data_IF_680273254951
#
_entry.id   IF_680273254951
#
_cell.length_a   1.000
_cell.length_b   1.000
_cell.length_c   1.000
_cell.angle_alpha   90.00
_cell.angle_beta   90.00
_cell.angle_gamma   90.00
#
_symmetry.space_group_name_H-M   'P 1'
#
loop_
_entity.id
_entity.type
_entity.pdbx_description
1 polymer ?
#
# COMPACT_ATOMS: atom_id res chain seq x y z
N UNK A 1 23.88 -12.10 14.64
CA UNK A 1 23.29 -13.39 14.55
C UNK A 1 22.04 -13.07 14.27
N UNK A 2 21.37 -13.73 13.30
CA UNK A 2 19.59 -13.45 12.81
C UNK A 2 19.64 -14.67 13.85
N UNK A 3 18.35 -15.12 14.39
CA UNK A 3 18.08 -15.82 14.83
C UNK A 3 17.36 -17.01 14.26
N UNK A 4 16.88 -18.13 14.57
CA UNK A 4 16.25 -19.20 13.72
C UNK A 4 15.46 -18.72 13.08
N UNK A 5 14.53 -18.68 11.65
CA UNK A 5 13.42 -18.24 11.16
C UNK A 5 12.25 -18.73 12.18
N UNK A 6 11.99 -19.59 12.62
CA UNK A 6 10.64 -20.07 13.29
C UNK A 6 11.00 -19.53 14.66
N UNK A 7 12.14 -18.86 15.42
CA UNK A 7 12.28 -18.18 16.37
C UNK A 7 12.07 -16.63 16.42
N UNK A 8 12.49 -16.14 15.24
CA UNK A 8 11.81 -15.12 14.67
C UNK A 8 10.64 -15.01 14.49
N UNK A 9 10.25 -15.68 13.50
CA UNK A 9 8.46 -15.87 13.56
C UNK A 9 7.49 -15.45 14.67
N UNK A 10 8.00 -16.55 15.89
CA UNK A 10 7.49 -16.53 17.02
C UNK A 10 7.75 -14.96 18.00
N UNK A 11 8.93 -14.43 17.61
CA UNK A 11 8.92 -13.03 18.11
C UNK A 11 8.36 -11.76 17.66
N UNK A 12 8.10 -11.92 15.96
CA UNK A 12 6.89 -11.12 15.24
C UNK A 12 5.64 -11.30 16.01
N UNK A 13 5.19 -12.43 15.90
CA UNK A 13 3.95 -12.97 16.27
C UNK A 13 3.41 -11.96 17.88
N UNK A 14 4.56 -12.27 18.91
CA UNK A 14 4.59 -11.76 19.98
C UNK A 14 4.26 -9.80 20.04
N UNK A 15 4.92 -9.81 18.75
CA UNK A 15 4.61 -7.64 18.56
C UNK A 15 6.30 -7.64 19.01
N UNK A 16 6.85 -8.28 19.05
CA UNK A 16 8.22 -7.92 19.45
C UNK A 16 9.03 -6.57 18.21
N UNK A 17 8.95 -5.47 18.76
CA UNK A 17 9.31 -4.31 17.35
C UNK A 17 10.70 -4.03 16.89
N UNK A 18 11.68 -4.81 17.73
CA UNK A 18 12.77 -5.05 16.90
C UNK A 18 13.17 -6.20 15.77
N UNK A 19 12.53 -7.45 16.27
CA UNK A 19 11.91 -8.74 15.20
C UNK A 19 11.04 -8.11 13.67
N UNK A 20 9.66 -7.19 14.51
CA UNK A 20 9.30 -6.73 13.60
C UNK A 20 9.99 -5.82 12.46
N UNK A 21 10.73 -4.77 13.16
CA UNK A 21 11.72 -4.12 12.47
C UNK A 21 12.89 -4.48 11.33
N UNK A 22 13.49 -5.44 11.90
CA UNK A 22 14.34 -6.37 11.39
C UNK A 22 13.88 -7.22 10.05
N UNK A 23 12.66 -7.80 10.23
CA UNK A 23 11.56 -8.32 9.21
C UNK A 23 11.46 -7.32 7.75
N UNK A 24 10.95 -6.11 8.47
CA UNK A 24 10.62 -5.35 7.34
C UNK A 24 12.02 -5.05 6.76
N UNK A 25 12.73 -5.16 7.08
CA UNK A 25 14.01 -4.36 6.78
C UNK A 25 14.92 -5.81 5.64
N UNK A 26 14.73 -6.89 5.81
CA UNK A 26 14.80 -8.39 5.43
C UNK A 26 14.20 -8.31 4.05
N UNK A 27 12.59 -7.68 4.04
CA UNK A 27 11.54 -7.78 3.24
C UNK A 27 11.92 -7.00 1.81
N UNK A 28 12.08 -5.41 2.67
CA UNK A 28 12.63 -4.11 1.62
C UNK A 28 14.01 -4.81 1.17
N UNK A 29 14.68 -5.40 1.66
CA UNK A 29 16.07 -5.81 0.50
C UNK A 29 15.92 -7.03 -0.66
N UNK A 30 14.78 -7.66 -0.11
CA UNK A 30 14.53 -8.98 -0.52
C UNK A 30 15.35 -9.98 -0.08
N UNK A 31 15.88 -10.05 0.72
CA UNK A 31 16.63 -11.29 1.43
C UNK A 31 15.88 -12.57 1.47
N UNK A 32 16.52 -14.05 1.46
CA UNK A 32 16.33 -15.02 0.93
C UNK A 32 15.15 -15.16 2.49
N UNK A 33 16.11 -14.98 4.00
CA UNK A 33 15.23 -15.06 5.44
C UNK A 33 13.15 -14.81 4.61
N UNK A 34 13.10 -13.60 4.38
CA UNK A 34 12.27 -13.09 4.34
C UNK A 34 10.88 -13.65 3.69
N UNK A 35 11.30 -14.43 2.90
CA UNK A 35 10.15 -15.45 2.23
C UNK A 35 10.12 -16.54 2.90
N UNK A 36 10.79 -17.29 3.76
CA UNK A 36 10.40 -18.21 4.58
C UNK A 36 10.03 -17.60 5.93
N UNK A 37 10.04 -16.52 6.44
CA UNK A 37 9.55 -15.59 7.40
C UNK A 37 8.71 -15.98 7.35
N UNK A 38 7.80 -15.00 5.85
CA UNK A 38 6.71 -14.54 5.53
C UNK A 38 5.72 -16.28 5.68
N UNK A 39 6.26 -17.31 5.08
CA UNK A 39 5.42 -18.58 5.14
C UNK A 39 4.73 -19.10 6.44
N UNK A 40 6.03 -19.04 7.66
CA UNK A 40 5.57 -19.11 8.72
C UNK A 40 4.50 -18.25 8.94
N UNK A 41 4.48 -17.37 9.12
CA UNK A 41 3.35 -15.96 9.00
C UNK A 41 2.10 -15.98 8.59
N UNK A 42 2.18 -16.26 7.42
CA UNK A 42 1.10 -16.19 6.84
C UNK A 42 -0.25 -17.00 7.54
N UNK A 43 -0.40 -18.35 7.93
CA UNK A 43 -1.21 -18.69 8.57
C UNK A 43 -1.72 -17.96 9.82
N UNK A 44 -0.98 -16.97 10.20
CA UNK A 44 -0.98 -16.55 11.51
C UNK A 44 -2.26 -14.95 10.75
N UNK A 45 -2.20 -14.72 9.09
CA UNK A 45 -2.79 -13.35 8.99
C UNK A 45 -4.29 -13.59 8.69
N UNK A 46 -4.79 -12.48 7.89
CA UNK A 46 -6.15 -12.59 7.94
C UNK A 46 -7.01 -11.42 9.06
N UNK A 47 -6.43 -11.12 9.87
CA UNK A 47 -7.56 -10.42 10.79
C UNK A 47 -7.40 -8.76 10.83
N UNK A 48 -6.69 -8.53 10.57
CA UNK A 48 -5.87 -6.87 10.18
C UNK A 48 -6.90 -6.87 9.12
N UNK A 49 -7.38 -4.88 9.72
CA UNK A 49 -8.15 -4.12 8.50
C UNK A 49 -7.25 -3.32 7.71
N UNK A 50 -7.12 -3.30 6.57
CA UNK A 50 -6.10 -2.10 5.93
C UNK A 50 -6.31 -1.36 5.36
N UNK A 51 -6.88 -0.01 6.09
CA UNK A 51 -7.35 1.30 5.30
C UNK A 51 -6.31 2.06 4.30
N UNK A 52 -6.66 2.08 3.21
CA UNK A 52 -5.34 2.83 2.23
C UNK A 52 -5.81 4.67 2.55
N UNK A 53 -5.05 5.55 2.56
CA UNK A 53 -5.05 7.00 2.62
C UNK A 53 -3.97 7.47 1.62
N UNK A 54 -5.36 7.96 0.47
CA UNK A 54 -4.65 8.89 -0.78
C UNK A 54 -5.40 10.32 -1.23
N UNK A 55 -4.64 11.20 -1.79
CA UNK A 55 -4.97 12.34 -2.54
C UNK A 55 -3.56 13.40 -2.59
N UNK A 56 -4.14 14.46 -3.51
CA UNK A 56 -2.49 15.27 -3.54
C UNK A 56 -1.90 15.36 -2.33
N UNK A 57 -0.68 15.93 -2.74
CA UNK A 57 0.24 16.57 -1.64
C UNK A 57 -0.01 17.82 -0.85
N UNK A 58 0.01 17.64 0.65
CA UNK A 58 0.05 19.13 0.63
C UNK A 58 -1.80 18.73 1.76
N UNK A 59 -2.63 17.56 1.12
CA UNK A 59 -4.05 17.62 1.64
C UNK A 59 -3.95 17.02 3.33
N UNK A 60 -2.94 16.55 3.87
CA UNK A 60 -3.02 16.38 5.30
C UNK A 60 -3.12 15.08 5.93
N UNK A 61 -2.68 14.02 4.70
CA UNK A 61 -2.89 12.71 4.53
C UNK A 61 -2.36 12.15 6.23
N UNK A 62 -0.87 12.72 6.13
CA UNK A 62 0.07 12.19 7.37
C UNK A 62 -0.61 12.27 8.44
N UNK A 63 -1.45 14.33 8.94
CA UNK A 63 -1.94 14.53 9.63
C UNK A 63 -2.95 13.88 9.84
N UNK A 64 -4.24 13.31 9.15
CA UNK A 64 -5.46 12.62 9.42
C UNK A 64 -4.79 11.11 9.62
N UNK A 65 -3.58 10.44 9.24
CA UNK A 65 -3.33 9.42 9.64
C UNK A 65 -3.07 8.79 11.02
N UNK A 66 -1.88 10.04 11.62
CA UNK A 66 -2.02 10.00 12.83
C UNK A 66 -3.29 10.26 14.01
N UNK A 67 -3.97 11.19 13.25
CA UNK A 67 -5.66 11.39 13.98
C UNK A 67 -6.20 9.83 14.42
N UNK A 68 -6.19 9.46 13.37
CA UNK A 68 -7.04 7.70 13.16
C UNK A 68 -6.17 7.04 13.81
N UNK A 69 -4.60 6.79 13.98
CA UNK A 69 -4.15 5.96 14.65
C UNK A 69 -4.20 6.66 15.95
N UNK A 70 -3.99 7.68 16.20
CA UNK A 70 -4.78 7.87 18.35
C UNK A 70 -6.20 7.75 18.38
N UNK A 71 -7.05 7.49 17.23
CA UNK A 71 -8.48 7.23 17.66
C UNK A 71 -8.12 5.78 17.95
N UNK A 72 -7.92 4.76 17.36
CA UNK A 72 -8.06 3.48 17.42
C UNK A 72 -7.01 3.36 18.75
N UNK A 73 -6.22 3.91 19.18
CA UNK A 73 -5.14 3.72 20.48
C UNK A 73 -6.29 4.25 21.71
N UNK A 74 -7.08 4.90 21.70
CA UNK A 74 -7.58 5.41 22.44
C UNK A 74 -8.68 4.36 22.61
N UNK A 75 -9.21 3.32 21.79
CA UNK A 75 -9.83 1.98 22.21
C UNK A 75 -9.26 0.88 22.04
N UNK A 76 -8.14 1.44 22.72
CA UNK A 76 -6.95 0.23 23.56
C UNK A 76 -6.28 -1.03 21.58
N UNK A 77 -7.19 -0.50 20.78
CA UNK A 77 -6.93 -1.21 19.17
C UNK A 77 -5.12 -1.36 19.38
N UNK A 78 -4.46 -2.20 18.46
CA UNK A 78 -3.37 -2.39 17.94
C UNK A 78 -3.13 -1.78 16.77
N UNK A 79 -2.38 -0.72 16.54
CA UNK A 79 -2.41 -0.09 14.56
C UNK A 79 -0.91 -0.20 14.06
N UNK A 80 -0.94 -0.15 13.02
CA UNK A 80 0.37 -0.65 12.00
C UNK A 80 0.18 0.78 11.34
N UNK A 81 1.08 1.41 11.27
CA UNK A 81 0.94 2.56 9.66
C UNK A 81 2.41 2.56 8.62
N UNK A 82 1.87 2.38 7.56
CA UNK A 82 2.69 2.31 6.29
C UNK A 82 2.77 3.62 6.03
N UNK A 83 3.98 4.22 5.88
CA UNK A 83 4.44 5.53 5.03
C UNK A 83 4.66 5.23 3.75
N UNK A 84 4.37 5.65 2.68
CA UNK A 84 5.06 5.54 0.92
C UNK A 84 5.45 6.65 0.57
N UNK A 85 6.66 6.88 0.94
CA UNK A 85 7.47 8.00 0.72
C UNK A 85 8.17 8.00 -1.05
N UNK A 86 8.32 8.72 -1.80
CA UNK A 86 9.05 8.92 -2.59
C UNK A 86 10.58 8.94 -2.20
N UNK A 87 11.17 8.11 -3.02
CA UNK A 87 12.86 7.66 -2.52
C UNK A 87 13.57 9.06 -2.73
N UNK A 88 14.17 9.66 -1.93
CA UNK A 88 15.27 10.90 -2.03
C UNK A 88 15.96 10.67 -2.82
N UNK A 89 16.38 11.27 -4.01
CA UNK A 89 17.92 11.33 -5.18
C UNK A 89 19.07 10.98 -4.39
N UNK A 90 18.76 11.63 -3.16
CA UNK A 90 20.58 11.97 -2.46
C UNK A 90 20.93 10.62 -1.70
N UNK A 91 19.80 9.93 -1.29
CA UNK A 91 20.17 9.37 0.10
C UNK A 91 19.28 7.51 -0.11
N UNK A 92 18.69 7.66 -1.37
CA UNK A 92 18.40 6.37 -1.69
C UNK A 92 17.05 5.59 -0.53
N UNK A 93 16.88 6.57 0.07
CA UNK A 93 16.05 6.35 1.34
C UNK A 93 14.57 6.81 1.56
N UNK A 94 13.56 6.40 2.61
CA UNK A 94 12.22 7.31 2.88
C UNK A 94 12.93 8.62 3.26
N UNK A 95 12.00 9.62 2.38
CA UNK A 95 12.66 10.98 3.21
C UNK A 95 11.47 11.17 4.64
N UNK A 96 12.54 11.61 5.79
CA UNK A 96 12.87 11.26 7.04
C UNK A 96 11.48 12.59 7.83
N UNK A 97 10.57 12.85 6.79
CA UNK A 97 9.57 14.45 7.26
C UNK A 97 8.20 13.50 7.91
N UNK A 98 8.22 12.45 7.78
CA UNK A 98 6.68 11.63 7.94
C UNK A 98 7.21 11.17 9.68
N UNK A 99 8.22 10.67 9.76
CA UNK A 99 8.40 10.43 11.36
C UNK A 99 8.54 11.52 12.46
N UNK A 100 8.71 12.18 12.03
CA UNK A 100 8.75 13.96 12.57
C UNK A 100 7.47 13.99 12.83
N UNK A 101 6.94 14.07 12.08
CA UNK A 101 5.47 14.63 11.99
C UNK A 101 4.54 13.18 13.37
N UNK A 102 4.77 12.19 13.36
CA UNK A 102 4.31 10.75 14.28
C UNK A 102 5.09 10.73 15.11
N UNK A 103 6.12 11.50 16.37
CA UNK A 103 6.59 11.62 16.91
C UNK A 103 5.82 11.67 18.41
N UNK A 104 4.72 12.23 17.90
CA UNK A 104 3.29 11.91 19.19
C UNK A 104 2.63 10.51 19.76
N UNK A 105 3.56 9.64 18.83
CA UNK A 105 3.65 8.37 19.47
C UNK A 105 4.47 7.20 20.01
N UNK A 106 5.73 8.18 19.98
CA UNK A 106 7.06 7.56 20.23
C UNK A 106 6.98 7.53 21.97
N UNK A 107 7.12 5.53 22.31
CA UNK A 107 6.51 5.10 23.60
C UNK A 107 5.32 4.32 23.45
N UNK A 108 4.39 4.61 22.97
CA UNK A 108 3.50 3.83 22.36
C UNK A 108 3.58 2.37 21.76
N UNK A 109 3.61 1.22 22.65
CA UNK A 109 3.86 0.15 21.78
C UNK A 109 2.57 -0.62 21.16
N UNK A 110 1.72 0.19 21.24
CA UNK A 110 0.39 -0.32 20.41
C UNK A 110 0.79 0.00 19.53
N UNK A 111 1.43 0.93 18.40
CA UNK A 111 1.28 1.90 17.46
C UNK A 111 2.75 1.20 16.95
N UNK A 112 3.17 0.81 16.01
CA UNK A 112 4.20 0.54 14.48
C UNK A 112 4.29 1.42 13.77
N UNK A 113 5.36 2.04 13.45
CA UNK A 113 5.01 2.97 12.37
C UNK A 113 6.38 2.77 11.42
N UNK A 114 6.39 2.80 9.96
CA UNK A 114 7.53 2.33 9.13
C UNK A 114 6.96 3.45 7.65
N UNK A 115 8.26 3.99 7.39
CA UNK A 115 8.42 4.54 6.52
C UNK A 115 9.08 3.63 5.26
N UNK A 116 8.35 3.49 4.45
CA UNK A 116 8.87 3.07 2.83
C UNK A 116 9.47 3.77 1.42
N UNK A 117 10.34 3.29 1.42
CA UNK A 117 10.71 3.97 -0.56
C UNK A 117 10.59 3.31 -1.39
N UNK A 118 10.18 4.11 -2.48
CA UNK A 118 10.12 3.74 -3.49
C UNK A 118 11.07 2.83 -4.47
N UNK A 119 12.56 3.42 -4.17
CA UNK A 119 13.51 2.91 -4.50
C UNK A 119 13.38 2.56 -6.41
N UNK A 120 12.79 2.96 -7.19
CA UNK A 120 12.57 3.42 -8.62
C UNK A 120 12.90 1.94 -9.28
N UNK A 121 12.09 0.92 -8.43
CA UNK A 121 11.54 -0.58 -9.36
C UNK A 121 9.97 -0.27 -9.74
N UNK A 122 9.40 -0.55 -10.67
CA UNK A 122 8.13 -0.75 -11.44
C UNK A 122 7.67 -1.69 -10.34
N UNK A 123 6.52 -1.87 -9.11
CA UNK A 123 5.81 -2.61 -9.06
C UNK A 123 6.84 -3.07 -7.49
N UNK A 124 7.63 -2.99 -7.41
CA UNK A 124 8.82 -3.07 -5.94
C UNK A 124 7.95 -2.31 -4.47
N UNK A 125 7.47 -1.78 -4.81
CA UNK A 125 7.08 -0.98 -3.81
C UNK A 125 5.84 -1.38 -3.17
N UNK A 126 4.56 -1.48 -4.31
CA UNK A 126 3.58 -2.43 -3.80
C UNK A 126 4.07 -3.59 -3.78
N UNK A 127 4.46 -4.51 -3.32
CA UNK A 127 5.13 -5.47 -3.58
C UNK A 127 4.96 -5.62 -1.97
N UNK A 128 6.65 -5.19 -1.23
CA UNK A 128 6.96 -4.81 -0.21
C UNK A 128 5.63 -4.39 0.56
N UNK A 129 5.10 -3.39 0.34
CA UNK A 129 3.69 -2.72 1.42
C UNK A 129 2.75 -3.89 1.53
N UNK A 130 2.68 -5.05 0.46
CA UNK A 130 1.83 -6.06 0.67
C UNK A 130 1.89 -7.20 2.02
N UNK A 131 3.74 -7.47 1.43
CA UNK A 131 4.05 -8.02 2.47
C UNK A 131 4.34 -7.57 4.12
N UNK A 132 4.61 -6.31 4.07
CA UNK A 132 4.63 -5.97 5.22
C UNK A 132 3.37 -5.63 5.70
N UNK A 133 2.42 -5.18 5.51
CA UNK A 133 0.97 -5.24 5.38
C UNK A 133 0.58 -6.68 6.08
N UNK A 134 1.00 -7.81 5.29
CA UNK A 134 1.25 -9.34 5.88
C UNK A 134 1.71 -9.55 7.52
N UNK A 135 3.08 -8.85 7.82
CA UNK A 135 3.89 -9.05 8.48
C UNK A 135 3.02 -8.15 9.70
N UNK A 136 2.33 -6.81 9.83
CA UNK A 136 1.98 -6.18 11.05
C UNK A 136 0.74 -7.23 11.68
N UNK A 137 -0.05 -7.68 10.18
CA UNK A 137 -1.33 -8.25 10.77
C UNK A 137 -0.62 -9.70 11.56
N UNK A 138 -0.02 -10.19 10.81
CA UNK A 138 0.75 -11.59 11.64
C UNK A 138 1.65 -11.15 13.18
N UNK A 139 1.56 -9.45 13.53
CA UNK A 139 2.38 -9.23 14.66
C UNK A 139 1.15 -8.70 15.55
N UNK A 140 -0.40 -8.82 14.94
CA UNK A 140 -1.24 -8.79 15.85
C UNK A 140 -1.90 -7.22 15.73
N UNK A 141 -1.50 -6.49 14.51
CA UNK A 141 -2.22 -5.43 14.29
C UNK A 141 -3.24 -5.18 13.48
N UNK A 142 -4.60 -4.92 14.27
CA UNK A 142 -5.81 -4.46 14.23
C UNK A 142 -6.03 -3.88 12.88
N UNK A 143 -5.49 -2.66 13.03
CA UNK A 143 -5.63 -1.76 11.83
C UNK A 143 -4.69 -1.26 11.40
N UNK A 144 -4.22 -1.34 10.04
CA UNK A 144 -3.27 -1.13 9.28
C UNK A 144 -3.67 0.05 8.12
N UNK A 145 -3.18 1.08 8.67
CA UNK A 145 -3.17 2.12 7.67
C UNK A 145 -1.65 2.54 6.64
N UNK A 146 -2.13 3.06 5.34
CA UNK A 146 -1.20 3.04 4.41
C UNK A 146 -1.53 4.05 3.85
N UNK A 147 -0.38 5.28 4.33
CA UNK A 147 -0.39 6.29 3.29
C UNK A 147 0.49 6.17 2.05
N UNK A 148 -0.09 6.83 1.14
CA UNK A 148 0.25 7.31 -0.04
C UNK A 148 0.64 8.48 -0.10
N UNK A 149 1.91 8.85 -1.10
CA UNK A 149 2.37 10.08 -1.66
C UNK A 149 1.41 10.89 -2.06
N UNK A 150 0.46 10.54 -2.95
CA UNK A 150 -0.22 11.37 -3.48
C UNK A 150 0.52 11.97 -4.63
N UNK A 151 1.41 11.15 -5.67
CA UNK A 151 1.57 11.71 -7.00
C UNK A 151 2.51 10.43 -7.58
N UNK A 152 1.41 9.41 -8.62
CA UNK A 152 2.21 8.67 -8.97
C UNK A 152 1.17 7.21 -9.83
N UNK A 153 1.25 6.13 -9.55
CA UNK A 153 0.84 4.80 -10.38
C UNK A 153 1.11 3.37 -9.23
N UNK A 154 1.77 3.89 -8.62
CA UNK A 154 2.06 3.54 -7.15
C UNK A 154 0.78 4.01 -6.15
N UNK A 155 0.13 4.55 -6.25
CA UNK A 155 -1.01 5.11 -5.58
C UNK A 155 -2.32 3.56 -5.78
N UNK A 156 -2.80 3.79 -7.22
CA UNK A 156 -3.35 2.56 -8.10
C UNK A 156 -3.19 1.14 -6.91
N UNK A 157 -1.84 0.94 -6.95
CA UNK A 157 -1.71 -0.99 -6.81
C UNK A 157 -1.49 -0.85 -5.14
N UNK A 158 -1.25 0.75 -4.06
CA UNK A 158 -1.50 0.13 -2.32
C UNK A 158 -2.45 0.56 -2.67
N UNK A 159 -3.48 1.24 -3.35
CA UNK A 159 -5.29 1.11 -2.91
C UNK A 159 -5.49 0.09 -3.41
N UNK A 160 -5.40 -1.33 -4.48
CA UNK A 160 -5.89 -2.10 -4.42
C UNK A 160 -5.39 -3.09 -3.17
N UNK A 161 -4.66 -2.88 -2.43
CA UNK A 161 -4.26 -3.85 -1.18
C UNK A 161 -5.19 -3.51 -0.10
N UNK A 162 -5.74 -2.18 0.01
CA UNK A 162 -6.79 -1.97 1.21
C UNK A 162 -8.28 -2.22 0.97
N UNK A 163 -8.48 -2.63 2.17
CA UNK A 163 -10.13 -2.93 2.57
C UNK A 163 -10.79 -1.77 2.26
N UNK A 164 -10.45 -0.99 2.78
CA UNK A 164 -10.92 0.63 2.24
C UNK A 164 -10.10 1.71 1.75
N UNK A 165 -10.49 2.57 1.07
CA UNK A 165 -9.98 3.57 0.86
C UNK A 165 -10.30 5.02 0.87
N UNK A 166 -9.33 5.23 1.65
CA UNK A 166 -9.94 7.02 1.54
C UNK A 166 -9.24 7.92 1.02
N UNK A 167 -10.15 8.85 0.25
CA UNK A 167 -9.56 9.78 -0.89
C UNK A 167 -9.65 11.30 -0.07
N UNK A 168 -8.34 11.86 0.37
CA UNK A 168 -7.97 13.28 1.45
C UNK A 168 -8.15 14.58 -0.24
N UNK A 169 -9.18 15.35 -0.04
CA UNK A 169 -9.06 16.01 -0.39
C UNK A 169 -9.19 17.83 0.00
N UNK A 170 -8.98 18.85 0.10
CA UNK A 170 -9.07 20.19 0.49
C UNK A 170 -9.74 21.44 -0.10
N UNK A 171 -10.28 22.30 0.11
CA UNK A 171 -10.92 23.51 -0.14
C UNK A 171 -9.36 24.29 -1.03
N UNK A 172 -9.74 25.31 -2.08
CA UNK A 172 -8.10 26.19 -2.66
C UNK A 172 -7.37 25.22 -3.85
N UNK A 173 -7.09 23.87 -3.73
CA UNK A 173 -6.12 23.26 -4.73
C UNK A 173 -6.94 23.61 -6.09
N UNK A 174 -6.76 24.58 -6.77
CA UNK A 174 -7.66 25.03 -8.03
C UNK A 174 -8.09 23.72 -8.85
N UNK A 175 -7.92 23.14 -9.50
CA UNK A 175 -7.84 22.26 -10.73
C UNK A 175 -8.06 20.79 -9.77
N UNK A 176 -8.16 20.78 -8.81
CA UNK A 176 -8.41 19.19 -8.14
C UNK A 176 -9.28 18.26 -8.33
N UNK A 177 -10.59 18.71 -8.67
CA UNK A 177 -11.55 17.85 -9.40
C UNK A 177 -11.11 17.86 -10.53
N UNK A 178 -10.60 18.26 -11.60
CA UNK A 178 -9.94 18.38 -13.04
C UNK A 178 -9.07 17.36 -12.75
N UNK A 179 -8.20 17.60 -12.11
CA UNK A 179 -6.72 16.51 -12.10
C UNK A 179 -6.94 15.49 -11.10
N UNK A 180 -7.91 15.12 -10.83
CA UNK A 180 -8.17 14.23 -9.69
C UNK A 180 -8.79 12.73 -11.28
N UNK A 181 -7.34 11.93 -10.86
CA UNK A 181 -7.35 11.85 -12.28
C UNK A 181 -8.48 10.65 -12.01
N UNK A 182 -9.28 10.14 -13.01
CA UNK A 182 -10.53 9.25 -13.14
C UNK A 182 -10.24 8.54 -12.42
N UNK A 183 -9.45 7.75 -12.11
CA UNK A 183 -9.53 6.21 -11.41
C UNK A 183 -9.59 6.34 -10.16
N UNK A 184 -8.65 8.39 -8.99
CA UNK A 184 -9.09 7.98 -7.47
C UNK A 184 -10.55 8.09 -7.33
N UNK A 185 -11.54 8.68 -8.33
CA UNK A 185 -13.14 8.70 -8.21
C UNK A 185 -13.48 7.17 -8.02
N UNK A 186 -13.15 6.33 -9.17
CA UNK A 186 -13.53 5.40 -9.18
C UNK A 186 -13.34 4.24 -8.17
N UNK A 187 -12.42 4.26 -7.15
CA UNK A 187 -11.54 3.67 -6.51
C UNK A 187 -11.92 4.05 -4.86
N UNK A 188 -12.47 4.91 -4.41
CA UNK A 188 -12.57 5.81 -3.41
C UNK A 188 -13.92 5.32 -2.77
N UNK A 189 -13.77 4.76 -1.36
CA UNK A 189 -15.07 4.18 -0.41
C UNK A 189 -15.02 5.55 0.38
N UNK A 190 -14.60 6.11 0.92
CA UNK A 190 -14.99 7.29 1.48
C UNK A 190 -14.46 8.62 0.95
N UNK A 191 -14.69 9.50 0.84
CA UNK A 191 -14.14 11.01 0.35
C UNK A 191 -13.83 11.84 1.65
N UNK A 192 -12.49 11.74 2.03
CA UNK A 192 -12.36 12.97 3.12
C UNK A 192 -12.21 14.37 2.87
N UNK A 193 -12.88 14.85 2.93
CA UNK A 193 -12.83 17.03 3.04
C UNK A 193 -12.20 17.57 3.94
N UNK A 194 -10.80 17.39 4.07
CA UNK A 194 -9.72 17.94 5.27
C UNK A 194 -9.63 19.49 5.36
N UNK A 195 -9.53 20.30 6.07
CA UNK A 195 -9.11 21.45 6.14
C UNK A 195 -10.38 22.13 6.30
N UNK A 196 -11.86 21.77 6.47
CA UNK A 196 -12.99 21.90 6.54
C UNK A 196 -13.31 22.90 6.88
N UNK A 197 -12.82 23.70 7.59
CA UNK A 197 -12.63 25.13 8.07
C UNK A 197 -12.27 26.08 7.15
N UNK A 198 -11.52 26.13 6.00
CA UNK A 198 -11.16 26.78 4.79
C UNK A 198 -12.63 26.94 4.16
N UNK A 199 -12.15 28.77 3.58
CA UNK A 199 -13.33 28.95 2.92
C UNK A 199 -13.18 28.43 1.24
N UNK A 200 -14.12 27.86 0.79
CA UNK A 200 -14.20 26.74 -0.56
C UNK A 200 -14.96 25.51 -0.08
N UNK A 201 -14.92 25.17 0.80
CA UNK A 201 -15.19 23.91 1.75
C UNK A 201 -16.59 23.15 1.57
N UNK A 202 -17.38 24.11 1.37
CA UNK A 202 -19.03 24.08 1.08
C UNK A 202 -18.97 23.78 -0.76
N UNK A 203 -18.39 24.78 -1.25
CA UNK A 203 -18.29 24.61 -2.91
C UNK A 203 -17.74 23.50 -2.74
N UNK A 204 -16.23 22.42 -2.74
CA UNK A 204 -15.71 21.57 -2.99
C UNK A 204 -16.94 20.53 -2.74
N UNK A 205 -17.46 20.42 -1.57
CA UNK A 205 -18.55 19.04 -0.86
C UNK A 205 -19.51 19.19 -2.42
N UNK A 206 -20.09 20.30 -2.27
CA UNK A 206 -21.26 20.27 -3.61
C UNK A 206 -20.71 19.62 -5.13
N UNK A 207 -19.54 19.74 -5.10
CA UNK A 207 -18.84 19.69 -6.68
C UNK A 207 -18.82 18.18 -6.25
N UNK A 208 -18.15 17.57 -5.44
CA UNK A 208 -17.86 16.11 -5.28
C UNK A 208 -19.29 15.29 -5.08
N UNK A 209 -20.18 15.52 -4.50
CA UNK A 209 -21.84 15.16 -4.53
C UNK A 209 -22.18 15.07 -5.81
N UNK A 210 -22.24 16.43 -6.58
CA UNK A 210 -22.63 16.43 -8.02
C UNK A 210 -21.93 15.11 -9.19
N UNK A 211 -20.79 15.07 -8.42
CA UNK A 211 -19.79 14.04 -9.20
C UNK A 211 -19.82 12.36 -8.87
N UNK A 212 -20.23 12.36 -7.54
CA UNK A 212 -20.49 11.34 -6.98
C UNK A 212 -21.92 10.43 -7.40
N UNK A 213 -23.10 11.93 -7.78
CA UNK A 213 -24.05 11.11 -8.07
C UNK A 213 -24.62 10.44 -9.84
N UNK A 214 -23.35 10.55 -10.26
CA UNK A 214 -22.88 9.97 -11.34
C UNK A 214 -22.35 8.65 -11.24
N UNK A 215 -21.70 8.46 -9.77
CA UNK A 215 -20.87 7.02 -10.34
C UNK A 215 -22.04 6.17 -9.87
N UNK A 216 -22.04 4.87 -10.37
CA UNK A 216 -23.02 4.12 -9.67
C UNK A 216 -22.51 2.72 -8.37
N UNK A 217 -23.25 2.81 -7.14
CA UNK A 217 -23.07 2.24 -6.24
C UNK A 217 -22.26 0.92 -6.36
N UNK A 218 -21.06 0.62 -5.80
CA UNK A 218 -20.41 -0.21 -5.99
C UNK A 218 -21.07 -1.00 -5.40
N UNK A 219 -21.47 -2.66 -5.23
CA UNK A 219 -22.40 -3.39 -4.64
C UNK A 219 -22.49 -2.70 -3.10
N UNK A 220 -23.71 -1.81 -3.52
CA UNK A 220 -25.13 -1.51 -2.44
C UNK A 220 -23.92 -0.13 -1.64
N UNK A 221 -22.97 0.01 -2.52
CA UNK A 221 -21.88 1.15 -1.29
C UNK A 221 -22.13 2.37 -2.03
N UNK A 222 -23.07 3.02 -1.36
CA UNK A 222 -22.25 4.41 -2.34
C UNK A 222 -21.66 5.39 -1.45
N UNK A 223 -20.33 5.97 -2.37
CA UNK A 223 -19.07 6.54 -1.35
C UNK A 223 -19.67 7.81 -0.80
N UNK A 224 -19.33 8.20 0.44
CA UNK A 224 -19.86 9.16 1.25
C UNK A 224 -18.62 10.72 1.74
N UNK A 225 -18.84 11.66 1.78
CA UNK A 225 -18.34 12.19 2.44
C UNK A 225 -18.55 12.44 3.81
N UNK A 226 -16.80 12.81 3.95
CA UNK A 226 -16.66 12.93 5.85
C UNK A 226 -16.41 14.44 6.14
N UNK A 227 -16.51 15.59 6.86
CA UNK A 227 -15.55 17.25 7.01
C UNK A 227 -14.54 16.67 8.25
N UNK A 228 -13.42 16.83 7.68
CA UNK A 228 -12.41 16.65 8.80
C UNK A 228 -11.39 18.32 8.86
N UNK A 229 -11.08 18.52 10.50
CA UNK A 229 -10.10 19.36 10.05
C UNK A 229 -9.35 18.58 11.71
N UNK A 230 -8.39 18.02 10.77
CA UNK A 230 -7.63 17.44 11.45
C UNK A 230 -6.45 17.77 12.24
N UNK A 231 -5.99 18.87 12.38
CA UNK A 231 -5.25 19.59 12.91
C UNK A 231 -6.07 19.98 14.35
N UNK A 232 -7.33 19.97 14.29
CA UNK A 232 -8.07 20.25 15.38
C UNK A 232 -9.06 19.16 15.84
N UNK A 233 -8.75 17.58 15.20
CA UNK A 233 -9.41 16.34 15.56
C UNK A 233 -10.67 16.56 15.19
N UNK A 234 -11.40 17.35 14.79
CA UNK A 234 -12.78 17.53 14.18
C UNK A 234 -13.08 16.67 13.27
N UNK A 235 -13.84 15.73 13.04
CA UNK A 235 -14.42 15.13 12.47
C UNK A 235 -14.07 13.80 12.25
N UNK A 236 -12.62 13.22 13.21
CA UNK A 236 -12.44 11.94 12.91
C UNK A 236 -13.09 10.70 13.77
N UNK A 237 -13.89 11.33 14.51
CA UNK A 237 -14.38 9.95 15.14
C UNK A 237 -15.31 9.84 14.21
N UNK A 238 -16.08 10.72 13.42
CA UNK A 238 -16.87 10.18 12.42
C UNK A 238 -16.71 9.40 11.28
N UNK A 239 -15.20 9.91 11.10
CA UNK A 239 -14.64 9.09 9.89
C UNK A 239 -14.09 7.92 10.01
N UNK A 240 -13.50 7.44 11.56
CA UNK A 240 -13.98 6.00 12.06
C UNK A 240 -14.63 5.17 11.91
N UNK A 241 -15.99 6.06 12.79
CA UNK A 241 -17.05 5.35 12.32
C UNK A 241 -17.69 4.67 10.97
N UNK A 242 -17.52 5.71 10.31
CA UNK A 242 -18.16 5.56 8.94
C UNK A 242 -16.67 4.66 8.10
N UNK A 243 -15.66 4.49 9.00
CA UNK A 243 -14.59 3.21 8.33
C UNK A 243 -15.29 2.46 8.99
N UNK A 244 -15.87 1.83 9.94
CA UNK A 244 -16.23 0.85 10.31
C UNK A 244 -17.89 0.39 10.13
N UNK A 245 -18.66 1.43 9.64
CA UNK A 245 -19.45 1.04 8.64
C UNK A 245 -19.72 0.18 7.90
N UNK A 246 -18.46 0.79 6.69
CA UNK A 246 -18.51 0.27 5.14
C UNK A 246 -17.41 -1.16 5.63
N UNK A 247 -16.44 -1.18 6.66
CA UNK A 247 -16.39 -2.60 6.92
C UNK A 247 -17.37 -3.45 7.19
N UNK A 248 -18.25 -3.53 8.08
CA UNK A 248 -19.55 -3.89 8.06
C UNK A 248 -20.30 -4.33 7.12
N UNK A 249 -20.72 -3.45 6.20
CA UNK A 249 -20.87 -3.57 4.66
C UNK A 249 -20.40 -4.34 3.56
N UNK A 250 -18.69 -4.24 3.92
CA UNK A 250 -18.10 -5.16 3.27
C UNK A 250 -17.92 -6.06 3.29
N UNK A 251 -17.86 -6.45 4.38
CA UNK A 251 -17.70 -8.54 5.14
C UNK A 251 -19.35 -8.65 4.80
N UNK A 252 -20.05 -7.96 5.10
CA UNK A 252 -21.78 -8.84 5.05
C UNK A 252 -21.82 -8.86 3.22
N UNK A 253 -21.19 -8.36 2.55
CA UNK A 253 -21.87 -8.41 1.04
C UNK A 253 -20.72 -9.95 0.20
N UNK A 254 -19.77 -10.04 1.10
CA UNK A 254 -18.88 -11.32 0.53
C UNK A 254 -18.04 -10.35 -0.36
N UNK A 255 -17.71 -8.54 -0.31
CA UNK A 255 -17.11 -8.05 -1.31
C UNK A 255 -15.58 -8.71 -1.11
N UNK A 256 -15.62 -8.84 0.72
CA UNK A 256 -14.09 -8.67 1.11
C UNK A 256 -13.29 -9.98 0.43
N UNK A 257 -14.08 -11.04 0.58
CA UNK A 257 -13.39 -12.27 0.09
C UNK A 257 -13.51 -12.24 -1.34
N UNK A 258 -14.58 -11.75 -2.33
CA UNK A 258 -14.27 -11.35 -3.85
C UNK A 258 -12.98 -10.44 -3.95
N UNK A 259 -12.48 -9.64 -3.20
CA UNK A 259 -11.03 -8.63 -3.62
C UNK A 259 -10.19 -9.49 -3.09
N UNK A 260 -10.33 -10.27 -2.13
CA UNK A 260 -9.15 -10.85 -1.49
C UNK A 260 -8.43 -11.99 -2.71
N UNK A 261 -9.31 -12.57 -2.83
CA UNK A 261 -9.21 -13.59 -3.66
C UNK A 261 -8.55 -13.00 -5.48
N UNK A 262 -8.95 -11.93 -5.96
CA UNK A 262 -8.68 -11.26 -6.49
C UNK A 262 -7.00 -10.34 -7.07
N UNK A 263 -7.09 -10.20 -5.34
CA UNK A 263 -5.92 -9.54 -5.17
C UNK A 263 -4.52 -10.90 -4.83
N UNK A 264 -5.11 -12.01 -4.36
CA UNK A 264 -4.13 -13.21 -4.23
C UNK A 264 -4.18 -14.04 -5.48
N UNK A 265 -5.10 -13.79 -6.59
CA UNK A 265 -5.07 -13.76 -7.95
C UNK A 265 -3.74 -13.24 -8.78
N UNK A 266 -3.78 -11.94 -8.49
CA UNK A 266 -2.94 -10.87 -9.04
C UNK A 266 -1.70 -11.05 -8.59
N UNK A 267 -1.48 -11.61 -7.40
CA UNK A 267 -0.31 -11.85 -6.44
C UNK A 267 0.26 -12.78 -6.93
N UNK A 268 -0.26 -14.06 -7.00
CA UNK A 268 -0.05 -15.45 -7.55
C UNK A 268 1.13 -15.36 -8.83
N UNK A 269 0.03 -14.53 -9.88
CA UNK A 269 0.22 -14.00 -11.32
C UNK A 269 1.90 -13.30 -11.02
N UNK A 270 1.97 -12.13 -10.35
CA UNK A 270 3.23 -11.70 -10.12
C UNK A 270 4.76 -12.45 -9.67
N UNK A 271 4.18 -13.51 -8.67
CA UNK A 271 4.96 -14.15 -8.23
C UNK A 271 5.34 -15.25 -9.16
N UNK A 272 4.56 -15.66 -9.96
CA UNK A 272 5.19 -16.79 -10.89
C UNK A 272 5.88 -16.08 -12.61
N UNK A 273 5.34 -14.84 -12.61
CA UNK A 273 6.30 -14.18 -13.44
C UNK A 273 7.63 -13.58 -13.14
N UNK A 274 7.65 -13.13 -11.63
CA UNK A 274 9.23 -12.88 -10.98
C UNK A 274 10.15 -14.73 -11.28
N UNK A 275 9.66 -15.67 -10.79
CA UNK A 275 10.06 -17.26 -10.54
C UNK A 275 10.27 -17.40 -12.38
N UNK A 276 9.45 -17.37 -13.30
CA UNK A 276 9.66 -17.55 -14.38
C UNK A 276 11.22 -16.81 -15.30
N UNK A 277 11.16 -15.42 -14.50
CA UNK A 277 12.26 -14.30 -15.50
C UNK A 277 13.77 -15.08 -14.46
N UNK A 278 13.48 -15.51 -13.56
CA UNK A 278 14.66 -15.46 -12.79
C UNK A 278 15.36 -16.94 -13.10
N UNK A 279 14.12 -17.78 -13.22
CA UNK A 279 14.84 -19.15 -14.39
C UNK A 279 15.14 -19.42 -15.43
N UNK A 280 14.61 -17.90 -16.35
CA UNK A 280 15.20 -17.95 -17.65
C UNK A 280 16.82 -17.03 -17.38
N UNK A 281 16.78 -16.68 -16.77
CA UNK A 281 18.54 -15.47 -16.78
C UNK A 281 18.83 -15.99 -16.06
N UNK A 282 18.66 -16.84 -15.17
CA UNK A 282 19.05 -17.26 -13.29
C UNK A 282 20.56 -18.36 -14.13
N UNK A 283 20.77 -18.87 -15.69
CA UNK A 283 21.55 -19.31 -15.69
C UNK A 283 23.13 -18.36 -15.70
N UNK A 284 24.30 -19.23 -15.36
CA UNK A 284 25.38 -18.91 -15.99
C UNK A 284 25.53 -17.65 -17.19
N UNK A 285 25.74 -16.38 -17.15
CA UNK A 285 25.71 -15.75 -18.60
C UNK A 285 24.09 -15.37 -18.91
N UNK A 286 23.10 -15.77 -18.13
CA UNK A 286 22.19 -14.81 -18.94
C UNK A 286 21.29 -13.73 -18.88
N UNK A 287 21.59 -12.83 -18.10
CA UNK A 287 21.45 -11.10 -18.33
C UNK A 287 22.64 -11.27 -19.05
N UNK A 288 23.84 -11.81 -19.07
CA UNK A 288 24.93 -11.04 -20.50
C UNK A 288 24.39 -11.77 -21.75
N UNK A 289 23.75 -12.67 -22.01
CA UNK A 289 23.21 -13.06 -23.33
C UNK A 289 21.92 -12.49 -23.66
N UNK A 290 21.04 -12.14 -22.53
CA UNK A 290 19.86 -10.74 -22.78
C UNK A 290 20.49 -9.37 -23.42
N UNK A 291 21.52 -9.05 -22.77
CA UNK A 291 22.49 -7.51 -23.27
C UNK A 291 22.82 -8.41 -24.75
N UNK A 292 23.44 -9.22 -25.16
CA UNK A 292 24.13 -9.72 -26.66
C UNK A 292 22.74 -10.03 -27.72
N UNK A 293 21.79 -10.63 -27.31
CA UNK A 293 20.38 -10.23 -28.03
C UNK A 293 19.28 -9.17 -27.85
N UNK A 294 19.62 -8.18 -26.83
CA UNK A 294 19.41 -6.73 -26.88
C UNK A 294 20.05 -6.17 -28.05
N UNK A 295 21.41 -6.40 -28.14
CA UNK A 295 21.99 -5.79 -29.36
C UNK A 295 22.09 -6.20 -30.26
N UNK A 296 21.38 -7.66 -30.71
CA UNK A 296 21.06 -7.93 -32.20
C UNK A 296 19.93 -7.52 -32.50
N UNK A 297 18.87 -7.13 -31.56
CA UNK A 297 17.82 -6.70 -31.80
C UNK A 297 17.71 -5.08 -32.15
N UNK A 298 18.61 -4.65 -31.65
CA UNK A 298 18.93 -3.16 -31.82
C UNK A 298 19.35 -2.81 -33.35
N UNK A 299 20.65 -4.01 -33.63
CA UNK A 299 21.64 -3.82 -34.72
C UNK A 299 19.73 -4.15 -36.47
N UNK A 300 18.82 -4.97 -35.71
CA UNK A 300 17.88 -5.21 -36.74
C UNK A 300 18.41 -6.45 -37.08
N UNK A 301 19.50 -7.61 -36.70
CA UNK A 301 19.90 -8.72 -37.28
C UNK A 301 19.10 -9.87 -36.44
N UNK A 302 18.37 -9.22 -35.70
CA UNK A 302 17.07 -10.36 -35.35
C UNK A 302 15.89 -9.84 -34.88
N UNK A 303 14.69 -10.60 -34.80
CA UNK A 303 13.36 -10.13 -34.57
C UNK A 303 13.85 -9.95 -32.60
N UNK A 304 12.76 -9.25 -31.96
CA UNK A 304 12.30 -9.43 -30.55
C UNK A 304 11.61 -10.93 -30.37
N UNK A 305 10.96 -11.34 -31.00
CA UNK A 305 10.08 -12.61 -30.65
C UNK A 305 10.82 -13.62 -30.84
N UNK A 306 11.91 -13.60 -31.70
CA UNK A 306 13.00 -15.16 -31.89
C UNK A 306 13.88 -14.77 -30.97
N UNK A 307 14.27 -13.82 -30.44
CA UNK A 307 15.27 -13.31 -29.40
C UNK A 307 14.67 -14.28 -27.71
N UNK A 308 13.46 -13.88 -27.73
CA UNK A 308 13.03 -14.56 -26.23
C UNK A 308 12.81 -15.77 -26.27
N UNK A 309 12.30 -16.31 -27.87
CA UNK A 309 12.04 -17.62 -28.10
C UNK A 309 13.73 -18.55 -27.69
N UNK A 310 14.72 -18.28 -28.23
CA UNK A 310 16.01 -18.51 -27.66
C UNK A 310 16.53 -18.59 -26.06
N UNK A 311 16.07 -17.24 -25.57
CA UNK A 311 16.17 -17.18 -23.79
C UNK A 311 15.03 -18.74 -23.23
N UNK A 312 13.59 -18.81 -23.87
CA UNK A 312 12.87 -19.70 -23.37
C UNK A 312 13.74 -21.28 -23.66
N UNK A 313 13.97 -21.24 -24.55
CA UNK A 313 14.79 -22.88 -25.04
C UNK A 313 15.68 -22.97 -24.32
N UNK A 314 16.80 -21.73 -24.08
CA UNK A 314 17.87 -22.13 -23.59
C UNK A 314 17.46 -22.95 -21.65
N UNK A 315 16.46 -22.38 -20.95
CA UNK A 315 16.27 -22.40 -19.72
C UNK A 315 15.24 -23.13 -19.52
N UNK A 316 14.69 -24.12 -20.53
CA UNK A 316 14.11 -25.26 -20.64
C UNK A 316 12.40 -25.40 -20.48
N UNK A 317 12.08 -24.07 -20.92
CA UNK A 317 10.93 -23.62 -20.83
C UNK A 317 10.71 -23.95 -22.58
N UNK A 318 10.17 -24.44 -23.04
CA UNK A 318 9.73 -24.80 -24.45
C UNK A 318 7.97 -24.40 -24.39
N UNK A 319 8.28 -23.22 -25.13
CA UNK A 319 6.51 -22.95 -25.70
C UNK A 319 6.17 -23.73 -26.55
#
# INVERSE_FOLDING_TARGET
MTPPVEQWAEQVRAGDVRAVSRAITAIENHQAEAEALLRLLFPHTGQAYLTGVTGAPGTGKSTLVDRLAAYHRKQREQVGVIAVDPTSPYSGGAILGDRIRMQGHAGDGGIFIRSMATRGFLGGLARATAEVALLLDAAGKKHVLIETVGVGQDEIDIVRLADCVLVVMVPGLGDDIQNMKAGLMEIGDIFVLNKADREGADRLEQQLLAMLSLVMPRDGWQPVIVRTVATENKGIAELAETVAKFQKHFESSGQRQRKHVEHWKNRLIELLQSRLLERALGGAGGEARLTELAAEVADRKKDPFTAVNEILKRSGLTV
#
